data_IF_567278413551
#
_entry.id   IF_567278413551
#
_cell.length_a   1.000
_cell.length_b   1.000
_cell.length_c   1.000
_cell.angle_alpha   90.00
_cell.angle_beta   90.00
_cell.angle_gamma   90.00
#
_symmetry.space_group_name_H-M   'P 1'
#
loop_
_entity.id
_entity.type
_entity.pdbx_description
1 polymer ?
#
# COMPACT_ATOMS: atom_id res chain seq x y z
N UNK A 1 11.20 1.65 -2.14
CA UNK A 1 10.26 1.19 -1.07
C UNK A 1 9.00 1.88 -1.52
N UNK A 2 7.78 0.90 -1.38
CA UNK A 2 6.59 1.41 -1.10
C UNK A 2 5.95 2.13 0.12
N UNK A 3 5.60 3.56 -0.02
CA UNK A 3 4.71 3.98 0.78
C UNK A 3 2.99 3.97 0.56
N UNK A 4 2.66 4.15 1.85
CA UNK A 4 1.31 3.81 2.27
C UNK A 4 0.88 5.31 3.35
N UNK A 5 0.19 5.79 2.63
CA UNK A 5 -0.20 7.15 3.44
C UNK A 5 -1.74 7.09 4.35
N UNK A 6 -1.59 7.14 5.34
CA UNK A 6 -2.82 7.15 6.30
C UNK A 6 -3.76 8.48 7.13
N UNK A 7 -4.09 8.90 7.41
CA UNK A 7 -4.97 9.59 7.85
C UNK A 7 -5.51 9.34 9.33
N UNK A 8 -4.52 9.05 10.18
CA UNK A 8 -4.22 8.95 11.98
C UNK A 8 -5.01 6.97 11.30
N UNK A 9 -4.25 6.40 12.10
CA UNK A 9 -4.17 5.03 12.35
C UNK A 9 -3.20 3.90 11.58
N UNK A 10 -1.90 4.35 11.45
CA UNK A 10 -1.01 3.79 10.90
C UNK A 10 -0.66 2.92 11.81
N UNK A 11 -0.47 3.16 13.36
CA UNK A 11 -0.25 1.78 14.40
C UNK A 11 -0.89 0.53 13.95
N UNK A 12 -2.62 1.06 13.31
CA UNK A 12 -3.51 -0.66 13.42
C UNK A 12 -3.14 -0.96 11.99
N UNK A 13 -3.32 -0.29 11.39
CA UNK A 13 -2.53 -1.02 9.56
C UNK A 13 -1.36 -1.38 9.86
N UNK A 14 -0.52 -0.92 10.42
CA UNK A 14 0.75 -1.45 10.80
C UNK A 14 0.84 -2.55 11.17
N UNK A 15 -0.16 -2.92 12.58
CA UNK A 15 -0.41 -4.64 12.92
C UNK A 15 -1.25 -5.53 12.21
N UNK A 16 -2.19 -5.24 11.25
CA UNK A 16 -2.93 -5.54 10.20
C UNK A 16 -1.78 -6.31 9.48
N UNK A 17 -0.64 -5.60 8.34
CA UNK A 17 0.27 -5.52 7.26
C UNK A 17 0.55 -6.99 8.45
N UNK A 18 1.52 -6.69 9.66
CA UNK A 18 2.44 -7.78 10.48
C UNK A 18 1.88 -8.69 10.78
N UNK A 19 0.39 -8.83 11.24
CA UNK A 19 -0.20 -10.11 11.28
C UNK A 19 -0.30 -11.02 10.17
N UNK A 20 -0.57 -10.44 8.93
CA UNK A 20 -0.83 -11.23 7.43
C UNK A 20 0.99 -11.49 7.24
N UNK A 21 1.81 -10.50 7.18
CA UNK A 21 3.24 -11.37 7.06
C UNK A 21 3.62 -12.33 8.09
N UNK A 22 3.52 -12.48 9.14
CA UNK A 22 3.51 -13.93 10.15
C UNK A 22 2.78 -14.67 9.62
N UNK A 23 1.10 -14.28 9.33
CA UNK A 23 0.43 -15.87 9.24
C UNK A 23 1.08 -16.23 8.07
N UNK A 24 1.68 -15.64 6.87
CA UNK A 24 1.64 -16.33 5.93
C UNK A 24 3.16 -16.60 5.43
N UNK A 25 3.93 -16.52 7.09
CA UNK A 25 5.14 -17.47 7.07
C UNK A 25 5.23 -18.68 8.08
N UNK A 26 3.70 -19.07 8.48
CA UNK A 26 3.53 -20.36 9.01
C UNK A 26 3.40 -21.67 8.21
N UNK A 27 3.73 -22.25 8.99
CA UNK A 27 3.25 -24.20 8.13
C UNK A 27 2.15 -24.24 7.34
N UNK A 28 1.07 -23.80 8.41
CA UNK A 28 -0.38 -23.59 7.80
C UNK A 28 -0.49 -23.29 6.82
N UNK A 29 -0.12 -21.76 6.48
CA UNK A 29 0.15 -21.18 4.68
C UNK A 29 1.01 -21.75 4.20
N UNK A 30 1.72 -22.50 4.19
CA UNK A 30 2.48 -23.56 3.28
C UNK A 30 1.89 -24.62 2.65
N UNK A 31 0.81 -25.16 3.86
CA UNK A 31 -0.18 -26.50 3.36
C UNK A 31 -1.86 -25.69 2.59
N UNK A 32 -1.80 -24.52 3.10
CA UNK A 32 -2.87 -23.95 2.10
C UNK A 32 -2.54 -23.66 0.77
N UNK A 33 -1.33 -22.86 0.63
CA UNK A 33 -0.97 -22.92 -0.92
C UNK A 33 -0.84 -24.13 -1.54
N UNK A 34 0.00 -25.18 -1.14
CA UNK A 34 -0.06 -26.70 -1.46
C UNK A 34 -1.32 -27.06 -1.92
N UNK A 35 -2.54 -26.96 -1.07
CA UNK A 35 -3.58 -27.23 -1.38
C UNK A 35 -4.25 -26.60 -2.47
N UNK A 36 -3.87 -25.83 -3.10
CA UNK A 36 -4.37 -24.62 -3.96
C UNK A 36 -3.52 -24.59 -5.26
N UNK A 37 -2.66 -25.29 -4.98
CA UNK A 37 -1.56 -25.52 -6.10
C UNK A 37 -2.50 -27.24 -6.62
N UNK A 38 -2.34 -28.10 -5.79
CA UNK A 38 -3.11 -29.20 -6.29
C UNK A 38 -4.52 -29.06 -7.09
N UNK A 39 -4.90 -28.35 -6.89
CA UNK A 39 -6.66 -28.03 -7.34
C UNK A 39 -6.40 -27.29 -8.32
N UNK A 40 -5.48 -26.30 -8.16
CA UNK A 40 -4.99 -25.67 -9.67
C UNK A 40 -5.09 -26.59 -10.64
N UNK A 41 -4.26 -27.30 -10.76
CA UNK A 41 -3.70 -28.34 -11.45
C UNK A 41 -4.90 -29.21 -11.70
N UNK A 42 -5.47 -29.86 -10.79
CA UNK A 42 -6.49 -30.40 -11.03
C UNK A 42 -7.74 -29.41 -12.10
N UNK A 43 -7.98 -28.68 -12.26
CA UNK A 43 -9.31 -27.71 -12.54
C UNK A 43 -8.79 -27.48 -14.39
N UNK A 44 -6.98 -27.39 -14.18
CA UNK A 44 -6.59 -27.55 -15.61
C UNK A 44 -6.74 -28.73 -16.02
N UNK A 45 -6.05 -29.65 -16.23
CA UNK A 45 -6.55 -31.21 -16.13
C UNK A 45 -7.41 -31.25 -16.77
N UNK A 46 -8.46 -31.14 -16.22
CA UNK A 46 -10.34 -31.24 -16.49
C UNK A 46 -10.71 -30.01 -17.79
N UNK A 47 -10.18 -28.81 -17.55
CA UNK A 47 -10.43 -28.46 -18.81
C UNK A 47 -9.87 -28.75 -19.96
N UNK A 48 -8.56 -29.17 -20.05
CA UNK A 48 -8.01 -29.52 -21.06
C UNK A 48 -8.48 -30.85 -21.51
N UNK A 49 -9.25 -32.02 -20.66
CA UNK A 49 -9.91 -33.11 -21.56
C UNK A 49 -11.52 -32.43 -21.90
N UNK A 50 -11.86 -31.66 -21.85
CA UNK A 50 -12.95 -31.00 -22.19
C UNK A 50 -12.88 -30.08 -23.22
N UNK A 51 -11.81 -29.67 -23.86
CA UNK A 51 -11.39 -28.27 -24.77
C UNK A 51 -10.36 -28.42 -25.54
N UNK A 52 -9.84 -29.57 -25.32
CA UNK A 52 -8.16 -29.97 -26.22
C UNK A 52 -7.40 -28.70 -26.44
N UNK A 53 -7.98 -27.17 -25.87
CA UNK A 53 -7.39 -26.51 -26.61
C UNK A 53 -6.06 -25.84 -25.79
N UNK A 54 -4.97 -26.04 -26.65
CA UNK A 54 -3.44 -24.83 -25.82
C UNK A 54 -4.12 -23.68 -25.36
N UNK A 55 -5.22 -22.87 -26.11
CA UNK A 55 -4.90 -21.17 -25.60
C UNK A 55 -5.66 -21.12 -24.09
N UNK A 56 -5.90 -22.67 -23.79
CA UNK A 56 -6.61 -22.36 -22.34
C UNK A 56 -5.53 -22.38 -21.08
N UNK A 57 -4.78 -23.58 -21.56
CA UNK A 57 -3.62 -24.28 -20.89
C UNK A 57 -2.43 -23.25 -20.85
N UNK A 58 -2.11 -22.01 -21.86
CA UNK A 58 -1.08 -20.73 -21.77
C UNK A 58 -1.96 -19.96 -21.01
N UNK A 59 -3.72 -19.72 -21.14
CA UNK A 59 -3.96 -18.64 -20.23
C UNK A 59 -3.73 -18.88 -18.73
N UNK A 60 -4.25 -20.07 -18.48
CA UNK A 60 -4.31 -20.85 -17.16
C UNK A 60 -2.86 -20.95 -16.45
N UNK A 61 -1.78 -21.23 -17.47
CA UNK A 61 -0.06 -20.84 -16.93
C UNK A 61 0.16 -19.54 -16.47
N UNK A 62 -0.21 -18.23 -17.63
CA UNK A 62 0.18 -16.83 -16.93
C UNK A 62 -0.93 -16.17 -16.26
N UNK A 63 -2.54 -17.01 -15.72
CA UNK A 63 -2.80 -16.09 -14.14
C UNK A 63 -2.21 -17.23 -13.24
N UNK A 64 -1.76 -18.53 -13.71
CA UNK A 64 -0.96 -19.30 -12.45
C UNK A 64 0.34 -18.32 -12.09
N UNK A 65 1.33 -18.11 -12.83
CA UNK A 65 2.15 -17.10 -12.66
C UNK A 65 1.75 -15.53 -12.17
N UNK A 66 1.12 -14.94 -12.84
CA UNK A 66 0.35 -13.96 -12.18
C UNK A 66 0.37 -14.15 -10.25
N UNK A 67 -0.69 -14.60 -10.05
CA UNK A 67 -1.11 -14.90 -8.79
C UNK A 67 0.18 -15.10 -7.87
N UNK A 68 1.05 -16.18 -8.53
CA UNK A 68 2.16 -16.75 -7.56
C UNK A 68 3.15 -15.59 -7.14
N UNK A 69 3.49 -14.95 -8.57
CA UNK A 69 3.90 -13.34 -8.33
C UNK A 69 3.62 -12.52 -6.97
N UNK A 70 2.12 -12.39 -7.29
CA UNK A 70 1.32 -11.37 -6.20
C UNK A 70 1.55 -11.47 -4.89
N UNK A 71 1.37 -13.01 -4.82
CA UNK A 71 1.09 -14.04 -3.01
C UNK A 71 2.85 -13.97 -2.59
N UNK A 72 3.46 -14.61 -3.75
CA UNK A 72 4.77 -14.97 -3.24
C UNK A 72 5.94 -13.84 -3.13
N UNK A 73 5.92 -13.09 -3.68
CA UNK A 73 6.82 -11.94 -3.68
C UNK A 73 6.47 -11.02 -2.71
N UNK A 74 7.93 -10.93 -1.73
CA UNK A 74 7.73 -10.19 -0.86
C UNK A 74 8.12 -8.66 -0.60
N UNK A 75 7.34 -7.71 -0.24
CA UNK A 75 8.22 -5.87 -0.64
C UNK A 75 7.90 -5.55 0.82
N UNK A 76 8.81 -5.14 1.41
CA UNK A 76 8.79 -3.62 2.57
C UNK A 76 8.06 -2.76 2.28
N UNK A 77 7.08 -2.62 3.31
CA UNK A 77 5.75 -1.14 3.10
C UNK A 77 6.34 -0.13 4.19
N UNK A 78 6.33 1.06 3.94
CA UNK A 78 6.37 2.46 5.23
C UNK A 78 4.70 2.67 5.28
N UNK A 79 4.26 2.56 6.34
CA UNK A 79 3.33 3.53 6.78
C UNK A 79 3.75 4.39 7.47
N UNK A 80 3.33 5.89 6.62
CA UNK A 80 3.49 7.11 6.83
C UNK A 80 1.90 7.74 7.42
N UNK A 81 1.70 8.09 8.35
CA UNK A 81 0.42 8.73 9.01
C UNK A 81 1.20 10.61 9.28
N UNK A 82 0.40 10.82 8.27
CA UNK A 82 0.24 12.26 8.51
C UNK A 82 -0.63 12.88 9.65
N UNK A 83 -0.80 12.61 10.63
CA UNK A 83 -1.35 12.80 12.18
C UNK A 83 0.04 13.08 12.68
N UNK A 84 0.52 12.29 12.82
CA UNK A 84 1.76 11.69 13.92
C UNK A 84 3.23 11.52 12.81
N UNK A 85 3.78 13.31 12.31
CA UNK A 85 5.34 13.14 11.56
C UNK A 85 6.12 12.30 12.00
N UNK A 86 6.27 12.32 13.56
CA UNK A 86 7.32 11.85 14.46
C UNK A 86 7.50 10.31 14.15
N UNK A 87 6.63 9.59 14.11
CA UNK A 87 6.74 7.70 14.20
C UNK A 87 6.83 7.69 12.49
N UNK A 88 8.14 6.49 11.86
CA UNK A 88 7.82 5.95 11.21
C UNK A 88 7.43 4.32 11.48
N UNK A 89 6.44 4.34 10.99
CA UNK A 89 6.34 2.65 10.69
C UNK A 89 6.34 1.63 9.57
N UNK A 90 7.02 1.12 9.77
CA UNK A 90 7.84 -0.10 8.84
C UNK A 90 7.02 -1.62 8.71
N UNK A 91 6.57 -1.91 7.81
CA UNK A 91 6.63 -3.64 7.41
C UNK A 91 7.22 -4.21 6.58
N UNK A 92 7.95 -4.89 7.04
CA UNK A 92 8.96 -6.16 6.15
C UNK A 92 7.94 -7.24 6.17
N UNK A 93 8.20 -8.42 4.73
CA UNK A 93 7.68 -9.40 3.86
C UNK A 93 6.40 -9.12 3.70
N UNK A 94 5.91 -7.76 3.32
CA UNK A 94 4.11 -7.49 2.60
C UNK A 94 4.04 -8.49 1.13
N UNK A 95 3.20 -9.25 0.98
CA UNK A 95 3.06 -9.55 -0.24
C UNK A 95 2.71 -8.74 -1.46
N UNK A 96 3.13 -8.83 -2.38
CA UNK A 96 3.23 -7.64 -3.59
C UNK A 96 1.25 -7.11 -4.15
N UNK A 97 1.21 -8.54 -3.97
CA UNK A 97 -0.81 -8.27 -4.02
C UNK A 97 -1.02 -7.38 -3.43
N UNK A 98 -0.87 -7.45 -2.21
CA UNK A 98 -1.68 -6.14 -1.37
C UNK A 98 -0.71 -4.69 -1.27
N UNK A 99 0.22 -4.97 -0.98
CA UNK A 99 1.21 -3.71 -0.98
C UNK A 99 1.11 -2.74 -2.00
N UNK A 100 1.22 -2.94 -3.47
CA UNK A 100 1.34 -2.67 -4.65
C UNK A 100 -0.46 -2.02 -4.82
N UNK A 101 -1.37 -2.14 -5.18
CA UNK A 101 -2.44 -1.77 -5.05
C UNK A 101 -2.28 -0.66 -3.29
N UNK A 102 -2.58 -1.09 -2.58
CA UNK A 102 -2.40 -0.27 -1.51
C UNK A 102 -1.88 0.94 -1.14
N UNK A 103 -0.21 0.90 -1.77
CA UNK A 103 0.39 2.10 -2.33
C UNK A 103 -0.03 3.21 -3.34
N UNK A 104 -0.27 2.62 -4.18
CA UNK A 104 -0.89 3.36 -5.51
C UNK A 104 -1.73 4.24 -4.49
N UNK A 105 -3.05 3.70 -4.22
CA UNK A 105 -4.42 4.53 -3.67
C UNK A 105 -4.23 5.48 -2.85
N UNK A 106 -3.35 4.98 -1.64
CA UNK A 106 -2.60 5.90 -0.55
C UNK A 106 -2.16 7.03 -1.63
N UNK A 107 -0.92 6.88 -2.45
CA UNK A 107 -0.36 8.19 -2.96
C UNK A 107 -1.04 8.82 -3.78
N UNK A 108 -2.34 8.42 -4.41
CA UNK A 108 -3.09 9.23 -5.06
C UNK A 108 -4.03 9.77 -4.18
N UNK A 109 -4.34 9.34 -3.40
CA UNK A 109 -5.38 10.72 -2.15
C UNK A 109 -4.17 10.70 -1.64
N UNK A 110 -3.58 11.00 -1.77
CA UNK A 110 -2.25 11.70 -0.74
C UNK A 110 -1.87 12.75 -1.83
N UNK A 111 -1.58 12.67 -2.83
CA UNK A 111 -1.42 13.71 -4.07
C UNK A 111 -2.51 14.56 -4.01
N UNK A 112 -3.59 14.01 -4.26
CA UNK A 112 -5.01 14.74 -4.40
C UNK A 112 -5.35 15.69 -3.23
N UNK A 113 -5.08 15.20 -1.90
CA UNK A 113 -5.28 16.27 -0.99
C UNK A 113 -3.78 16.81 -0.07
N UNK A 114 -2.62 16.94 -0.89
CA UNK A 114 -2.05 17.72 -0.99
C UNK A 114 -2.20 18.73 -2.11
N UNK A 115 -2.95 18.70 -3.59
CA UNK A 115 -3.12 19.53 -4.29
C UNK A 115 -4.50 20.62 -3.96
N UNK A 116 -4.98 19.63 -3.23
CA UNK A 116 -5.91 20.54 -2.42
C UNK A 116 -5.57 21.57 -1.27
N UNK A 117 -4.92 21.27 -0.54
CA UNK A 117 -4.69 22.18 -0.05
C UNK A 117 -3.63 23.49 -0.30
N UNK A 118 -2.76 22.92 -1.17
CA UNK A 118 -2.01 23.90 -2.14
C UNK A 118 -2.90 25.01 -3.22
N UNK A 119 -4.13 24.81 -3.54
CA UNK A 119 -4.99 25.45 -3.71
C UNK A 119 -5.87 26.01 -2.85
N UNK A 120 -5.74 25.76 -1.29
CA UNK A 120 -7.20 26.08 -0.73
C UNK A 120 -5.92 26.78 0.78
N UNK A 121 -5.23 26.43 0.67
CA UNK A 121 -4.00 27.09 1.18
C UNK A 121 -4.32 28.82 1.48
N UNK A 122 -5.03 29.33 2.84
CA UNK A 122 -4.98 30.68 2.91
C UNK A 122 -3.91 31.37 2.94
N UNK A 123 -3.44 32.22 2.31
CA UNK A 123 -2.55 33.33 2.16
C UNK A 123 -2.78 34.12 3.63
N UNK A 124 -1.95 33.38 4.61
CA UNK A 124 -1.99 33.64 5.66
C UNK A 124 -0.77 34.81 6.34
N UNK A 125 -1.25 36.03 6.09
CA UNK A 125 -1.38 37.10 7.19
C UNK A 125 0.06 37.31 7.72
N UNK A 126 1.35 36.84 6.99
CA UNK A 126 2.74 37.58 7.39
C UNK A 126 2.82 38.76 6.56
N UNK A 127 2.05 39.39 5.81
CA UNK A 127 2.33 40.94 5.46
C UNK A 127 1.53 42.12 6.49
N UNK A 128 1.18 41.57 7.73
CA UNK A 128 0.55 42.38 8.39
C UNK A 128 1.61 42.92 9.76
N UNK A 129 2.82 42.30 9.27
CA UNK A 129 3.93 42.24 10.38
C UNK A 129 5.23 43.78 9.35
N UNK A 130 4.75 43.80 8.06
CA UNK A 130 5.66 44.91 7.67
C UNK A 130 5.64 46.33 7.74
N UNK A 131 3.51 46.69 8.04
CA UNK A 131 3.70 48.06 8.02
C UNK A 131 3.37 48.34 9.94
N UNK A 132 3.24 47.62 10.77
CA UNK A 132 2.52 48.03 12.10
C UNK A 132 3.42 47.45 13.18
N UNK A 133 4.42 47.93 13.62
CA UNK A 133 5.08 47.98 15.26
C UNK A 133 6.17 48.70 14.56
N UNK A 134 6.40 49.91 14.96
CA UNK A 134 7.91 50.88 14.70
C UNK A 134 7.41 52.40 14.93
N UNK A 135 6.30 53.31 14.73
CA UNK A 135 6.10 54.47 14.78
C UNK A 135 5.69 54.28 16.50
N UNK A 136 6.85 54.68 17.39
CA UNK A 136 7.01 54.97 18.68
C UNK A 136 7.99 55.01 19.33
N UNK A 137 9.44 55.01 18.77
CA UNK A 137 10.76 55.62 19.12
C UNK A 137 11.11 57.25 19.03
N UNK A 138 9.71 57.76 19.40
CA UNK A 138 10.35 59.36 19.96
C UNK A 138 9.53 59.90 21.05
N UNK A 139 9.98 60.33 22.49
CA UNK A 139 9.17 61.12 23.31
C UNK A 139 8.89 59.75 24.96
N UNK A 140 9.70 59.59 25.49
CA UNK A 140 10.68 61.12 27.03
C UNK A 140 11.52 60.00 26.93
#
# INVERSE_FOLDING_TARGET
>A
MNEVYVIAGGEWLRNNLNAIAAFMGTRTWDSIEKIALTLSVLAVAVMWVQRHNVMDLLGWVAVFVLISLLVNVRTSVQVIDNSDLVKVHRVDNVPVGLAMPLSLTTRIGHAMVASYEMIFTQPDSVTYSKTGMLFGAELV
#
